data_IF_370150916510
#
_entry.id   IF_370150916510
#
_cell.length_a   1.000
_cell.length_b   1.000
_cell.length_c   1.000
_cell.angle_alpha   90.00
_cell.angle_beta   90.00
_cell.angle_gamma   90.00
#
_symmetry.space_group_name_H-M   'P 1'
#
loop_
_entity.id
_entity.type
_entity.pdbx_description
1 polymer ?
#
# COMPACT_ATOMS: atom_id res chain seq x y z
N UNK A 1 22.53 16.99 -12.96
CA UNK A 1 22.20 16.95 -11.29
C UNK A 1 22.47 17.91 -10.62
N UNK A 2 24.10 18.67 -10.61
CA UNK A 2 24.24 19.66 -9.71
C UNK A 2 23.47 21.05 -10.26
N UNK A 3 23.15 21.42 -11.60
CA UNK A 3 22.47 22.66 -11.59
C UNK A 3 21.48 22.58 -10.85
N UNK A 4 20.75 21.36 -11.38
CA UNK A 4 18.62 21.07 -10.60
C UNK A 4 19.13 21.51 -9.07
N UNK A 5 19.92 20.45 -8.55
CA UNK A 5 19.87 20.64 -6.99
C UNK A 5 21.16 21.17 -6.07
N UNK A 6 21.74 21.77 -6.99
CA UNK A 6 23.08 22.18 -6.13
C UNK A 6 24.11 21.04 -5.67
N UNK A 7 23.77 20.10 -5.57
CA UNK A 7 24.07 18.85 -4.37
C UNK A 7 25.48 18.25 -6.06
N UNK A 8 26.27 17.15 -5.34
CA UNK A 8 27.04 16.70 -6.51
C UNK A 8 26.07 15.48 -6.80
N UNK A 9 26.45 15.01 -7.43
CA UNK A 9 25.74 13.48 -8.08
C UNK A 9 26.40 12.22 -7.14
N UNK A 10 28.02 12.60 -6.81
CA UNK A 10 28.42 11.34 -6.28
C UNK A 10 28.11 11.13 -4.85
N UNK A 11 28.30 12.69 -3.92
CA UNK A 11 27.70 12.47 -2.46
C UNK A 11 25.90 12.12 -2.62
N UNK A 12 25.53 11.95 -2.87
CA UNK A 12 23.85 12.01 -2.75
C UNK A 12 23.29 11.32 -1.90
N UNK A 13 24.15 10.93 -0.96
CA UNK A 13 23.77 10.21 0.49
C UNK A 13 24.27 11.51 1.25
N UNK A 14 24.39 12.50 1.53
CA UNK A 14 24.49 13.79 2.34
C UNK A 14 23.77 15.02 1.43
N UNK A 15 22.57 14.56 0.98
CA UNK A 15 21.56 15.70 0.30
C UNK A 15 21.54 16.65 0.78
N UNK A 16 21.66 17.77 0.71
CA UNK A 16 20.91 18.93 1.01
C UNK A 16 20.05 19.78 0.47
N UNK A 17 18.77 19.80 0.89
CA UNK A 17 17.69 20.92 -0.10
C UNK A 17 18.38 22.34 0.19
N UNK A 18 18.20 22.45 -1.49
CA UNK A 18 18.02 24.31 -1.57
C UNK A 18 16.88 24.95 -1.74
N UNK A 19 16.43 25.96 -1.19
CA UNK A 19 15.63 26.69 -1.91
C UNK A 19 15.42 26.98 -3.24
N UNK A 20 13.94 26.82 -3.89
CA UNK A 20 14.24 27.29 -5.58
C UNK A 20 14.90 26.00 -6.53
N UNK A 21 15.27 24.68 -5.50
CA UNK A 21 16.03 23.55 -6.38
C UNK A 21 15.11 22.42 -6.45
N UNK A 22 15.79 21.54 -6.94
CA UNK A 22 15.02 20.45 -7.05
C UNK A 22 15.43 19.58 -5.58
N UNK A 23 14.25 18.87 -4.90
CA UNK A 23 14.78 18.06 -4.34
C UNK A 23 15.35 16.80 -4.58
N UNK A 24 15.49 16.20 -4.28
CA UNK A 24 15.91 14.45 -4.41
C UNK A 24 15.14 13.48 -3.72
N UNK A 25 14.35 12.71 -4.11
CA UNK A 25 13.50 11.66 -3.94
C UNK A 25 14.29 10.09 -4.36
N UNK A 26 14.93 9.50 -2.88
CA UNK A 26 15.21 8.11 -3.64
C UNK A 26 14.13 7.69 -3.68
N UNK A 27 14.53 6.79 -5.48
CA UNK A 27 13.84 5.77 -5.47
C UNK A 27 14.29 3.95 -5.84
N UNK A 28 13.86 3.37 -5.33
CA UNK A 28 14.27 1.79 -5.17
C UNK A 28 13.85 1.13 -7.22
N UNK A 29 14.93 1.79 -7.89
CA UNK A 29 15.40 1.12 -9.05
C UNK A 29 15.75 0.08 -8.76
N UNK A 30 14.99 -0.88 -7.97
CA UNK A 30 15.54 -2.19 -8.50
C UNK A 30 15.09 -3.37 -10.17
N UNK A 31 16.19 -3.57 -10.77
CA UNK A 31 15.51 -3.64 -12.10
C UNK A 31 15.05 -4.94 -12.01
N UNK A 32 14.52 -5.61 -10.94
CA UNK A 32 13.57 -6.95 -11.38
C UNK A 32 12.28 -6.29 -10.84
N UNK A 33 11.44 -5.28 -10.54
CA UNK A 33 10.54 -4.77 -10.39
C UNK A 33 10.00 -3.32 -11.61
N UNK A 34 11.31 -3.31 -12.21
CA UNK A 34 10.95 -2.37 -13.76
C UNK A 34 10.51 -3.16 -14.85
N UNK A 35 9.47 -3.18 -14.76
CA UNK A 35 8.51 -3.53 -16.10
C UNK A 35 8.50 -1.79 -16.68
N UNK A 36 9.07 -2.03 -17.80
CA UNK A 36 9.01 -0.71 -18.41
C UNK A 36 10.32 0.49 -17.89
N UNK A 37 11.02 0.10 -19.11
CA UNK A 37 12.09 1.85 -18.99
C UNK A 37 13.18 1.68 -18.23
N UNK A 38 14.08 0.86 -19.27
CA UNK A 38 15.58 1.39 -20.09
C UNK A 38 16.51 0.51 -21.20
N UNK A 39 17.03 1.63 -21.42
CA UNK A 39 17.49 0.26 -23.29
C UNK A 39 18.46 -0.17 -22.42
N UNK A 40 18.45 -1.53 -23.49
CA UNK A 40 20.00 -2.21 -23.40
C UNK A 40 18.65 -3.54 -24.51
N UNK A 41 19.23 -3.98 -25.81
CA UNK A 41 18.41 -4.77 -26.83
C UNK A 41 18.39 -5.72 -26.43
N UNK A 42 19.57 -6.46 -26.41
CA UNK A 42 20.04 -7.82 -26.53
C UNK A 42 19.43 -8.73 -25.19
N UNK A 43 19.49 -8.30 -24.27
CA UNK A 43 19.37 -9.01 -23.16
C UNK A 43 17.73 -9.03 -22.83
N UNK A 44 17.13 -7.91 -23.21
CA UNK A 44 15.45 -7.62 -23.87
C UNK A 44 14.57 -9.53 -24.16
N UNK A 45 15.56 -9.45 -25.20
CA UNK A 45 15.35 -10.72 -26.78
C UNK A 45 15.02 -11.98 -25.51
N UNK A 46 16.50 -12.82 -25.40
CA UNK A 46 16.49 -13.75 -24.43
C UNK A 46 15.43 -13.71 -22.98
N UNK A 47 15.55 -12.83 -22.09
CA UNK A 47 14.31 -12.56 -21.38
C UNK A 47 13.10 -12.80 -21.77
N UNK A 48 12.45 -11.68 -22.45
CA UNK A 48 11.25 -12.31 -22.90
C UNK A 48 11.30 -13.57 -23.85
N UNK A 49 11.97 -13.94 -24.67
CA UNK A 49 11.61 -14.84 -25.48
C UNK A 49 11.78 -16.54 -23.82
N UNK A 50 12.20 -16.40 -23.19
CA UNK A 50 12.25 -17.27 -21.86
C UNK A 50 11.15 -16.53 -20.53
N UNK A 51 10.35 -15.91 -21.22
CA UNK A 51 9.13 -15.14 -20.09
C UNK A 51 8.15 -15.38 -21.05
N UNK A 52 8.10 -15.67 -22.07
CA UNK A 52 6.89 -16.35 -23.60
C UNK A 52 6.97 -17.70 -23.28
N UNK A 53 8.41 -18.39 -23.01
CA UNK A 53 8.34 -19.54 -22.48
C UNK A 53 7.51 -20.39 -21.37
N UNK A 54 8.14 -19.28 -20.55
CA UNK A 54 7.24 -19.19 -18.89
C UNK A 54 5.66 -19.20 -19.12
N UNK A 55 5.17 -18.28 -19.46
CA UNK A 55 3.71 -18.26 -19.76
C UNK A 55 2.84 -19.15 -20.23
N UNK A 56 3.44 -19.86 -21.34
CA UNK A 56 3.27 -20.87 -21.97
C UNK A 56 3.08 -22.10 -21.88
N UNK A 57 3.82 -22.60 -20.34
CA UNK A 57 3.27 -23.76 -19.37
C UNK A 57 1.92 -23.52 -18.77
N UNK A 58 0.97 -24.59 -19.01
CA UNK A 58 -0.26 -24.42 -18.38
C UNK A 58 0.28 -24.07 -16.88
N UNK A 59 -0.68 -23.22 -16.09
CA UNK A 59 -0.08 -22.77 -14.77
C UNK A 59 -1.02 -24.28 -13.92
N UNK A 60 -0.26 -24.01 -13.42
CA UNK A 60 -0.60 -25.45 -12.26
C UNK A 60 -2.32 -25.18 -11.58
N UNK A 61 -3.18 -26.40 -11.39
CA UNK A 61 -4.27 -25.73 -10.64
C UNK A 61 -4.40 -25.39 -8.70
N UNK A 62 -4.44 -24.27 -8.71
CA UNK A 62 -4.74 -23.97 -7.25
C UNK A 62 -4.99 -25.19 -6.50
N UNK A 63 -4.28 -25.60 -5.38
CA UNK A 63 -4.82 -26.11 -4.20
C UNK A 63 -6.07 -25.70 -3.04
N UNK A 64 -6.20 -24.66 -3.34
CA UNK A 64 -6.93 -23.53 -2.35
C UNK A 64 -8.20 -23.45 -2.59
N UNK A 65 -9.53 -23.87 -1.50
CA UNK A 65 -11.35 -23.33 -1.72
C UNK A 65 -10.99 -22.02 -2.70
N UNK A 66 -12.38 -22.06 -3.56
CA UNK A 66 -12.16 -21.32 -4.21
C UNK A 66 -12.91 -19.61 -3.88
N UNK A 67 -13.38 -19.81 -2.65
CA UNK A 67 -13.49 -18.77 -1.67
C UNK A 67 -11.91 -18.11 -1.47
N UNK A 68 -11.32 -19.11 -0.75
CA UNK A 68 -9.92 -18.36 -0.48
C UNK A 68 -9.18 -17.72 -1.90
N UNK A 69 -9.38 -18.32 -3.02
CA UNK A 69 -8.51 -18.00 -3.95
C UNK A 69 -9.18 -16.43 -4.67
N UNK A 70 -10.65 -16.27 -4.42
CA UNK A 70 -11.32 -15.00 -4.57
C UNK A 70 -10.83 -14.06 -3.85
N UNK A 71 -10.47 -14.36 -2.29
CA UNK A 71 -10.53 -13.31 -1.63
C UNK A 71 -8.92 -13.04 -1.68
N UNK A 72 -8.18 -13.89 -2.24
CA UNK A 72 -6.45 -13.79 -2.30
C UNK A 72 -6.75 -13.26 -3.61
N UNK A 73 -7.55 -12.80 -5.13
CA UNK A 73 -7.73 -12.17 -5.87
C UNK A 73 -7.66 -10.61 -5.75
N UNK A 74 -8.74 -10.77 -4.83
CA UNK A 74 -8.95 -9.88 -4.20
C UNK A 74 -8.29 -8.71 -3.70
N UNK A 75 -7.40 -9.15 -2.22
CA UNK A 75 -6.51 -8.35 -1.66
C UNK A 75 -5.24 -7.89 -2.46
N UNK A 76 -4.44 -9.33 -3.18
CA UNK A 76 -3.35 -9.08 -4.35
C UNK A 76 -3.78 -8.37 -5.56
N UNK A 77 -5.20 -7.81 -5.69
CA UNK A 77 -5.26 -6.65 -6.84
C UNK A 77 -4.39 -5.66 -6.90
N UNK A 78 -3.67 -6.12 -7.28
CA UNK A 78 -2.61 -4.39 -7.69
C UNK A 78 -3.43 -3.11 -8.31
N UNK A 79 -3.97 -3.52 -9.50
CA UNK A 79 -5.07 -2.37 -10.23
C UNK A 79 -6.32 -2.06 -9.00
N UNK A 80 -6.31 -2.82 -8.47
CA UNK A 80 -7.58 -2.12 -6.96
C UNK A 80 -6.61 -0.97 -6.71
N UNK A 81 -5.78 -1.39 -6.19
CA UNK A 81 -4.75 -1.08 -5.15
C UNK A 81 -4.04 0.59 -5.73
N UNK A 82 -3.95 0.49 -7.39
CA UNK A 82 -3.71 1.78 -7.95
C UNK A 82 -5.15 2.78 -8.33
N UNK A 83 -5.79 1.98 -8.55
CA UNK A 83 -7.04 2.96 -8.41
C UNK A 83 -7.50 3.68 -7.25
N UNK A 84 -7.30 2.70 -5.94
CA UNK A 84 -8.18 3.21 -4.49
C UNK A 84 -6.55 4.65 -4.64
N UNK A 85 -5.27 4.56 -4.56
CA UNK A 85 -4.15 5.49 -4.72
C UNK A 85 -4.66 7.01 -5.96
N UNK A 86 -5.11 6.57 -6.55
CA UNK A 86 -5.64 7.68 -7.70
C UNK A 86 -6.60 8.41 -6.89
N UNK A 87 -7.73 7.86 -6.33
CA UNK A 87 -8.80 8.69 -5.81
C UNK A 87 -8.18 9.49 -4.93
N UNK A 88 -7.52 9.38 -3.67
CA UNK A 88 -6.33 10.27 -3.13
C UNK A 88 -5.47 10.45 -2.94
N UNK A 89 -5.82 11.17 -4.80
CA UNK A 89 -4.57 12.28 -5.38
C UNK A 89 -3.30 11.87 -5.74
N UNK A 90 -2.76 10.35 -5.22
CA UNK A 90 -0.80 9.98 -5.30
C UNK A 90 -0.75 10.37 -6.86
N UNK A 91 0.10 10.25 -7.20
CA UNK A 91 0.76 10.07 -8.42
C UNK A 91 1.40 9.14 -8.35
N UNK A 92 0.62 7.87 -9.26
CA UNK A 92 1.23 6.70 -9.19
C UNK A 92 2.01 6.99 -10.95
N UNK A 93 1.67 7.39 -11.68
CA UNK A 93 2.50 7.57 -13.01
C UNK A 93 4.05 8.19 -12.40
N UNK A 94 4.25 9.23 -11.58
CA UNK A 94 5.79 9.52 -11.00
C UNK A 94 6.11 8.88 -10.36
N UNK A 95 5.88 8.18 -9.52
CA UNK A 95 6.28 6.79 -8.19
C UNK A 95 5.00 5.67 -8.47
N UNK A 96 5.98 5.02 -9.19
CA UNK A 96 4.97 3.38 -9.25
C UNK A 96 4.95 2.70 -8.14
N UNK A 97 3.86 2.18 -7.31
CA UNK A 97 4.06 1.52 -6.57
C UNK A 97 5.39 0.74 -5.60
N UNK A 98 5.72 -0.24 -6.82
CA UNK A 98 6.91 -0.88 -6.30
C UNK A 98 7.90 -0.63 -6.45
N UNK A 99 8.38 1.08 -6.38
CA UNK A 99 9.23 2.16 -6.22
C UNK A 99 9.27 2.83 -4.94
N UNK A 100 8.49 3.31 -4.61
CA UNK A 100 8.12 4.51 -3.81
C UNK A 100 8.60 3.21 -2.31
N UNK A 101 9.94 3.92 -1.56
CA UNK A 101 10.58 3.34 -0.54
C UNK A 101 10.33 3.41 0.87
N UNK A 102 10.29 2.68 1.90
CA UNK A 102 9.96 2.97 2.89
C UNK A 102 10.58 4.59 3.99
N UNK A 103 11.90 4.83 3.59
CA UNK A 103 12.31 5.84 3.88
C UNK A 103 11.40 6.80 3.52
N UNK A 104 11.23 7.10 2.04
CA UNK A 104 10.56 7.49 1.58
C UNK A 104 9.15 7.60 2.21
N UNK A 105 8.38 6.97 2.67
CA UNK A 105 7.20 7.63 2.99
C UNK A 105 7.03 7.47 4.80
N UNK A 106 8.45 7.00 5.70
CA UNK A 106 8.73 8.43 6.82
C UNK A 106 8.99 9.08 6.84
N UNK A 107 9.80 9.69 5.53
CA UNK A 107 10.08 11.35 5.24
C UNK A 107 8.80 11.95 5.59
N UNK A 108 7.66 11.50 4.39
CA UNK A 108 6.34 11.80 4.34
C UNK A 108 5.49 11.99 6.16
N UNK A 109 5.59 10.78 6.61
CA UNK A 109 5.52 11.63 7.98
C UNK A 109 5.78 12.25 9.13
N UNK A 110 7.26 12.59 8.75
CA UNK A 110 7.63 13.53 9.48
C UNK A 110 7.46 15.07 9.18
N UNK A 111 7.10 14.56 7.74
CA UNK A 111 6.84 16.14 6.82
C UNK A 111 5.34 16.50 7.36
N UNK A 112 4.40 15.58 8.02
CA UNK A 112 3.16 15.72 8.63
C UNK A 112 2.83 16.08 10.03
N UNK A 113 3.79 15.47 10.53
CA UNK A 113 3.77 15.78 11.80
C UNK A 113 4.51 17.14 12.04
N UNK A 114 5.24 18.01 11.32
CA UNK A 114 5.64 19.10 11.13
C UNK A 114 4.17 20.32 10.59
N UNK A 115 3.37 20.02 9.96
CA UNK A 115 2.48 20.20 9.48
C UNK A 115 1.09 20.19 11.25
N UNK A 116 1.06 19.08 11.35
CA UNK A 116 0.08 18.72 12.81
C UNK A 116 0.93 20.01 13.83
N UNK A 117 2.22 20.15 13.68
CA UNK A 117 2.65 20.86 14.83
C UNK A 117 1.91 22.85 14.72
N UNK A 118 2.23 23.02 13.67
CA UNK A 118 1.89 24.49 13.15
C UNK A 118 0.07 24.59 13.35
N UNK A 119 -0.81 23.65 12.86
CA UNK A 119 -2.53 23.26 12.92
C UNK A 119 -2.49 23.32 14.53
N UNK A 120 -1.82 23.02 15.52
CA UNK A 120 -1.81 22.47 17.02
C UNK A 120 -2.05 24.26 17.78
N UNK A 121 -0.50 24.78 16.90
CA UNK A 121 -0.40 26.25 17.45
C UNK A 121 -1.26 27.03 16.89
N UNK A 122 -1.79 27.09 15.90
CA UNK A 122 -2.51 27.90 14.92
C UNK A 122 -1.76 28.52 14.08
N UNK A 123 -0.82 28.16 13.97
CA UNK A 123 0.54 29.36 13.05
C UNK A 123 0.47 29.23 11.52
N UNK A 124 0.18 29.96 10.62
CA UNK A 124 -0.29 30.20 9.46
C UNK A 124 1.03 30.25 8.67
N UNK A 125 2.21 30.74 9.22
CA UNK A 125 3.19 31.58 8.28
C UNK A 125 3.67 31.31 7.19
N UNK A 126 4.73 31.44 6.88
CA UNK A 126 5.57 31.14 5.93
C UNK A 126 6.22 30.10 5.72
N UNK A 127 6.83 29.41 7.11
CA UNK A 127 6.91 28.25 7.78
C UNK A 127 6.45 26.91 7.28
N UNK A 128 4.79 27.62 7.68
CA UNK A 128 3.88 26.20 7.80
C UNK A 128 3.73 26.18 5.92
N UNK A 129 3.71 27.06 5.14
CA UNK A 129 3.84 27.10 3.81
C UNK A 129 5.39 26.36 3.63
N UNK A 130 6.36 26.47 4.30
CA UNK A 130 7.22 25.40 3.66
C UNK A 130 7.21 23.99 3.76
N UNK A 131 6.55 23.99 5.11
CA UNK A 131 6.27 22.54 5.66
C UNK A 131 5.06 21.56 4.56
N UNK A 132 4.10 22.31 4.15
CA UNK A 132 3.32 21.87 3.15
C UNK A 132 4.05 21.71 1.34
N UNK A 133 4.78 22.75 1.35
CA UNK A 133 5.56 21.91 0.32
C UNK A 133 6.87 21.49 0.60
N UNK A 134 6.95 21.11 1.45
CA UNK A 134 7.97 19.72 1.82
C UNK A 134 7.44 18.67 1.75
N UNK A 135 6.06 18.49 2.17
CA UNK A 135 4.72 17.45 2.13
C UNK A 135 4.78 16.75 0.70
N UNK A 136 4.67 17.99 -0.34
CA UNK A 136 4.56 17.59 -1.19
C UNK A 136 5.50 17.05 -2.54
N UNK A 137 6.49 17.65 -2.34
CA UNK A 137 7.88 17.38 -2.31
C UNK A 137 8.42 16.05 -2.27
N UNK A 138 7.71 15.22 -1.38
CA UNK A 138 8.12 14.20 -0.63
C UNK A 138 7.24 12.94 -1.05
N UNK A 139 6.42 13.38 -0.87
CA UNK A 139 5.07 12.55 -2.03
C UNK A 139 4.06 13.08 -2.80
N UNK A 140 4.03 12.54 -3.71
CA UNK A 140 3.83 12.85 -5.44
C UNK A 140 2.29 12.92 -5.31
N UNK A 141 1.72 14.07 -5.76
CA UNK A 141 0.30 14.36 -5.99
C UNK A 141 0.05 14.62 -7.27
N UNK A 142 -1.06 14.41 -7.85
CA UNK A 142 -1.55 14.44 -9.37
C UNK A 142 -3.01 15.78 -8.88
N UNK A 143 -2.31 17.09 -8.89
CA UNK A 143 -3.02 18.30 -9.10
C UNK A 143 -3.64 18.71 -10.35
N UNK A 144 -2.97 18.18 -11.29
CA UNK A 144 -3.17 18.74 -12.80
C UNK A 144 -2.92 20.33 -13.02
N UNK A 145 -3.37 21.00 -13.14
CA UNK A 145 -3.41 22.37 -13.14
C UNK A 145 -3.60 23.28 -12.08
N UNK A 146 -3.86 22.75 -11.13
CA UNK A 146 -4.60 23.20 -9.82
C UNK A 146 -3.57 23.37 -8.80
N UNK A 147 -3.56 24.26 -7.98
CA UNK A 147 -1.99 24.90 -6.98
C UNK A 147 -2.66 23.69 -6.10
N UNK A 148 -1.73 23.20 -5.15
CA UNK A 148 -1.30 22.46 -4.67
C UNK A 148 -2.37 22.61 -3.48
N UNK A 149 -3.48 22.11 -2.55
CA UNK A 149 -3.94 22.32 -1.07
C UNK A 149 -3.07 22.65 0.10
N UNK A 150 -3.43 24.05 0.65
CA UNK A 150 -2.83 23.37 1.71
C UNK A 150 -3.46 22.95 3.12
N UNK A 151 -2.82 21.64 3.69
CA UNK A 151 -3.29 21.00 5.03
C UNK A 151 -3.27 21.90 6.17
N UNK A 152 -4.87 22.54 6.18
CA UNK A 152 -4.82 23.18 7.25
C UNK A 152 -5.64 23.22 8.64
N UNK A 153 -6.29 21.64 8.59
CA UNK A 153 -7.72 20.81 9.35
C UNK A 153 -7.25 19.92 9.91
N UNK A 154 -7.39 19.35 10.87
CA UNK A 154 -7.15 17.85 11.28
C UNK A 154 -7.73 17.10 9.72
N UNK A 155 -8.81 17.51 9.88
CA UNK A 155 -9.23 16.16 8.82
C UNK A 155 -8.53 16.16 7.24
N UNK A 156 -7.73 17.58 7.08
CA UNK A 156 -6.77 16.96 5.81
C UNK A 156 -5.41 16.30 6.74
N UNK A 157 -5.41 16.42 7.54
CA UNK A 157 -4.08 16.10 7.66
C UNK A 157 -4.30 14.87 7.82
N UNK A 158 -5.60 13.81 8.44
CA UNK A 158 -6.00 12.77 8.11
C UNK A 158 -5.95 11.90 7.06
N UNK A 159 -6.42 12.65 6.72
CA UNK A 159 -6.92 12.04 4.96
C UNK A 159 -5.10 11.88 4.14
N UNK A 160 -4.39 12.70 4.60
CA UNK A 160 -3.20 12.76 3.94
C UNK A 160 -1.96 11.12 5.16
N UNK A 161 -2.60 11.31 6.06
CA UNK A 161 -1.98 10.02 7.08
C UNK A 161 -2.18 8.89 6.59
N UNK A 162 -4.17 8.51 6.21
CA UNK A 162 -4.77 7.36 5.54
C UNK A 162 -4.18 7.10 4.04
N UNK A 163 -3.64 8.08 3.76
CA UNK A 163 -2.86 7.89 2.03
C UNK A 163 -1.58 7.14 2.61
N UNK A 164 -0.05 7.98 3.68
CA UNK A 164 0.37 6.94 3.67
C UNK A 164 0.50 5.54 4.39
N UNK A 165 -0.51 5.85 5.19
CA UNK A 165 -0.56 4.59 5.96
C UNK A 165 -1.38 3.11 4.97
N UNK A 166 -1.73 3.61 3.24
CA UNK A 166 -1.89 2.52 2.54
C UNK A 166 -0.85 2.46 1.36
N UNK A 167 0.05 3.93 2.01
CA UNK A 167 1.53 3.59 0.86
C UNK A 167 2.19 2.52 1.56
N UNK A 168 2.30 2.58 2.65
CA UNK A 168 3.15 1.49 3.64
C UNK A 168 2.82 0.40 3.82
N UNK A 169 1.61 -0.02 3.36
CA UNK A 169 0.61 -1.38 3.18
C UNK A 169 1.08 -2.08 2.11
N UNK A 170 1.10 -0.89 0.77
CA UNK A 170 0.81 -1.34 -0.59
C UNK A 170 2.83 -1.56 -0.53
N UNK A 171 3.77 -0.85 -0.02
CA UNK A 171 5.06 -1.48 -0.01
C UNK A 171 5.67 -3.08 0.43
N UNK A 172 4.88 -3.23 1.60
CA UNK A 172 5.24 -4.11 2.12
C UNK A 172 4.09 -5.61 1.45
N UNK A 173 3.15 -5.57 0.73
CA UNK A 173 2.91 -6.29 0.16
C UNK A 173 4.00 -6.44 -1.52
N UNK A 174 3.76 -5.17 -2.00
CA UNK A 174 5.15 -5.47 -3.15
C UNK A 174 6.19 -6.11 -2.56
N UNK A 175 6.88 -5.82 -1.73
CA UNK A 175 8.11 -6.12 -1.19
C UNK A 175 8.29 -7.71 -1.12
N UNK A 176 6.88 -8.43 -0.56
CA UNK A 176 6.25 -9.95 -0.05
C UNK A 176 6.02 -10.63 -1.38
N UNK A 177 5.20 -10.06 -2.52
CA UNK A 177 5.01 -10.74 -4.09
C UNK A 177 6.07 -10.55 -4.36
N UNK A 178 6.82 -9.86 -4.61
CA UNK A 178 8.45 -9.79 -5.96
C UNK A 178 9.21 -11.04 -4.90
N UNK A 179 9.47 -11.80 -3.89
CA UNK A 179 9.77 -12.55 -3.48
C UNK A 179 9.79 -14.10 -3.91
N UNK A 180 10.90 -14.77 -4.95
CA UNK A 180 10.89 -15.70 -5.75
C UNK A 180 9.39 -16.65 -6.28
N UNK A 181 9.82 -16.36 -7.31
CA UNK A 181 9.12 -17.02 -8.52
C UNK A 181 9.13 -18.40 -8.56
N UNK A 182 8.53 -19.22 -7.64
CA UNK A 182 9.26 -20.92 -8.29
C UNK A 182 7.80 -21.29 -9.46
N UNK A 183 8.03 -21.51 -10.18
CA UNK A 183 7.63 -21.50 -11.49
C UNK A 183 6.92 -22.58 -11.80
N UNK A 184 6.71 -23.47 -10.40
CA UNK A 184 6.11 -24.76 -10.32
C UNK A 184 4.85 -24.44 -9.34
N UNK A 185 4.64 -23.13 -8.79
CA UNK A 185 3.27 -23.05 -8.43
C UNK A 185 2.10 -22.01 -8.67
N UNK A 186 0.99 -22.47 -8.72
CA UNK A 186 -0.03 -21.69 -8.67
C UNK A 186 -0.10 -20.26 -8.25
N UNK A 187 0.31 -19.23 -8.94
CA UNK A 187 0.62 -17.90 -8.08
C UNK A 187 0.00 -17.07 -7.33
N UNK A 188 -1.74 -18.04 -7.04
CA UNK A 188 -2.48 -17.43 -6.09
C UNK A 188 -2.39 -17.88 -4.70
N UNK A 189 -1.47 -19.29 -5.05
CA UNK A 189 -0.95 -20.25 -3.70
C UNK A 189 -0.09 -19.56 -3.61
N UNK A 190 0.77 -18.94 -4.12
CA UNK A 190 2.13 -18.64 -3.74
C UNK A 190 1.82 -17.04 -2.79
N UNK A 191 0.80 -16.53 -3.26
CA UNK A 191 0.45 -15.20 -2.68
C UNK A 191 0.11 -15.58 -1.26
N UNK A 192 -0.98 -16.76 -1.15
CA UNK A 192 -1.26 -17.32 -0.16
C UNK A 192 -0.39 -17.59 1.22
N UNK A 193 0.68 -18.52 0.35
CA UNK A 193 1.64 -18.76 1.47
C UNK A 193 2.46 -17.49 2.64
N UNK A 194 2.77 -16.36 1.44
CA UNK A 194 3.41 -15.22 1.60
C UNK A 194 2.44 -14.59 3.04
N UNK A 195 1.16 -14.51 3.35
CA UNK A 195 0.85 -13.95 4.53
C UNK A 195 1.01 -14.64 5.69
N UNK A 196 1.28 -15.72 5.43
CA UNK A 196 1.26 -16.48 6.88
C UNK A 196 0.41 -16.66 7.31
N UNK A 197 -0.58 -16.81 7.04
CA UNK A 197 -1.43 -16.95 7.76
C UNK A 197 -3.27 -17.78 7.48
N UNK A 198 -3.59 -18.71 8.05
CA UNK A 198 -4.64 -19.58 7.37
C UNK A 198 -6.01 -19.27 7.09
N UNK A 199 -6.56 -19.39 6.00
CA UNK A 199 -8.04 -18.95 5.79
C UNK A 199 -8.37 -20.05 5.69
N UNK A 200 -9.55 -20.48 6.60
CA UNK A 200 -10.46 -21.60 6.60
C UNK A 200 -11.66 -20.87 6.26
N UNK A 201 -12.57 -21.42 4.91
CA UNK A 201 -14.23 -20.99 4.70
C UNK A 201 -14.47 -21.45 5.96
N UNK A 202 -16.12 -20.88 6.60
CA UNK A 202 -16.76 -21.46 7.25
C UNK A 202 -17.82 -21.52 6.44
N UNK A 203 -18.43 -22.88 7.17
CA UNK A 203 -20.07 -23.10 6.03
C UNK A 203 -21.36 -22.40 6.64
N UNK A 204 -21.85 -22.21 5.49
CA UNK A 204 -23.27 -21.31 5.48
C UNK A 204 -24.31 -21.75 6.66
N UNK A 205 -24.13 -23.27 6.95
CA UNK A 205 -24.99 -23.93 7.84
C UNK A 205 -24.42 -24.25 9.40
N UNK A 206 -23.12 -23.22 9.76
CA UNK A 206 -22.66 -23.72 10.75
C UNK A 206 -23.25 -22.84 11.75
N UNK A 207 -23.29 -23.02 12.89
CA UNK A 207 -23.60 -22.36 14.05
C UNK A 207 -22.74 -20.75 14.00
N UNK A 208 -21.43 -21.29 14.05
CA UNK A 208 -20.70 -19.99 14.21
C UNK A 208 -20.96 -18.79 12.60
N UNK A 209 -21.70 -19.34 11.31
CA UNK A 209 -21.77 -18.36 10.60
C UNK A 209 -23.46 -17.62 11.10
N UNK A 210 -23.93 -18.25 11.58
CA UNK A 210 -24.91 -17.55 12.01
C UNK A 210 -24.98 -16.80 13.21
N UNK A 211 -24.35 -17.25 13.86
CA UNK A 211 -23.63 -15.97 15.76
C UNK A 211 -23.12 -14.62 14.44
N UNK A 212 -22.06 -15.14 13.60
CA UNK A 212 -21.47 -13.44 12.73
C UNK A 212 -22.33 -13.13 12.27
N UNK A 213 -23.33 -13.61 11.20
CA UNK A 213 -24.78 -12.78 10.76
C UNK A 213 -25.57 -12.14 11.97
N UNK A 214 -26.01 -12.69 12.33
CA UNK A 214 -26.95 -12.08 13.61
C UNK A 214 -26.20 -10.90 14.39
N UNK A 215 -24.90 -11.20 14.58
CA UNK A 215 -23.94 -10.06 15.15
C UNK A 215 -23.65 -8.89 14.40
N UNK A 216 -23.54 -8.73 13.27
CA UNK A 216 -23.53 -8.08 11.72
C UNK A 216 -24.64 -7.05 11.63
N UNK A 217 -25.97 -8.09 11.49
CA UNK A 217 -27.50 -7.46 11.59
C UNK A 217 -27.73 -6.41 12.88
N UNK A 218 -27.16 -7.29 14.51
CA UNK A 218 -27.94 -6.69 14.91
C UNK A 218 -26.89 -5.16 15.40
N UNK A 219 -25.63 -5.06 15.00
CA UNK A 219 -25.05 -4.41 15.61
C UNK A 219 -24.77 -2.87 14.53
N UNK A 220 -25.79 -3.08 13.31
CA UNK A 220 -26.04 -1.98 12.53
C UNK A 220 -26.67 -0.52 13.09
N UNK A 221 -25.72 0.40 13.09
CA UNK A 221 -25.99 1.64 13.85
C UNK A 221 -27.73 2.01 12.99
N UNK A 222 -28.07 2.90 13.98
CA UNK A 222 -29.63 3.66 12.98
C UNK A 222 -29.40 4.65 12.30
N UNK A 223 -28.12 5.52 12.69
CA UNK A 223 -27.59 6.36 11.75
C UNK A 223 -26.92 6.22 10.41
N UNK A 224 -26.55 5.11 10.05
CA UNK A 224 -25.43 4.75 8.90
C UNK A 224 -26.67 4.25 7.95
N UNK A 225 -27.87 4.40 7.63
CA UNK A 225 -28.69 3.70 6.28
C UNK A 225 -28.84 3.94 5.27
N UNK A 226 -27.53 4.71 4.60
CA UNK A 226 -26.93 4.66 3.81
C UNK A 226 -27.05 3.45 2.54
N UNK A 227 -26.69 2.34 3.68
CA UNK A 227 -26.60 0.95 3.19
C UNK A 227 -27.25 0.20 4.16
N UNK A 228 -26.94 -1.25 3.24
CA UNK A 228 -27.03 -2.28 3.92
C UNK A 228 -25.94 -3.16 3.92
N UNK A 229 -25.70 -4.17 4.95
CA UNK A 229 -24.66 -5.14 4.79
C UNK A 229 -25.17 -6.40 4.53
N UNK A 230 -24.27 -7.75 3.73
CA UNK A 230 -24.92 -8.51 3.34
C UNK A 230 -23.45 -9.53 3.49
N UNK A 231 -23.28 -10.89 4.52
CA UNK A 231 -22.10 -11.78 4.24
C UNK A 231 -22.67 -12.38 3.20
N UNK A 232 -21.31 -12.49 2.25
CA UNK A 232 -20.73 -13.01 1.05
C UNK A 232 -20.35 -14.22 1.80
N UNK A 233 -19.41 -14.39 2.25
CA UNK A 233 -18.47 -15.51 2.76
C UNK A 233 -17.90 -15.36 4.38
N UNK A 234 -17.52 -16.20 5.06
CA UNK A 234 -16.96 -15.96 6.55
C UNK A 234 -15.34 -16.87 6.81
N UNK A 235 -14.45 -16.19 7.03
CA UNK A 235 -13.27 -17.24 6.85
C UNK A 235 -12.64 -17.02 8.21
N UNK A 236 -12.38 -18.14 8.44
CA UNK A 236 -11.76 -18.58 10.41
C UNK A 236 -10.15 -18.16 9.79
N UNK A 237 -9.61 -17.31 10.56
CA UNK A 237 -8.28 -16.83 10.22
C UNK A 237 -7.69 -17.57 11.61
N UNK A 238 -6.50 -18.00 11.30
CA UNK A 238 -5.09 -18.18 12.22
C UNK A 238 -3.65 -18.03 11.50
N UNK A 239 -3.58 -16.74 12.39
CA UNK A 239 -2.18 -15.93 11.76
C UNK A 239 -1.11 -16.43 12.76
N UNK A 240 -0.08 -16.70 11.98
CA UNK A 240 1.11 -17.47 12.57
C UNK A 240 1.93 -17.00 13.43
N UNK A 241 2.03 -17.10 14.23
CA UNK A 241 2.23 -16.41 16.04
C UNK A 241 1.39 -15.98 16.90
N UNK A 242 0.50 -15.28 16.30
CA UNK A 242 -0.65 -14.70 17.14
C UNK A 242 -1.46 -15.52 18.13
N UNK A 243 -1.34 -16.86 18.61
CA UNK A 243 -1.59 -17.41 19.37
C UNK A 243 -0.35 -17.36 20.61
N UNK A 244 0.44 -16.89 20.28
CA UNK A 244 1.55 -17.01 21.38
C UNK A 244 2.10 -15.98 21.99
N UNK A 245 1.41 -14.93 21.35
CA UNK A 245 1.94 -13.23 21.58
C UNK A 245 0.57 -13.00 22.64
N UNK A 246 -0.75 -13.74 22.21
CA UNK A 246 -2.17 -13.24 22.76
C UNK A 246 -1.88 -13.01 24.28
N UNK A 247 -2.01 -11.96 24.91
CA UNK A 247 -2.19 -11.58 26.33
C UNK A 247 -3.25 -11.93 26.88
N UNK A 248 -3.80 -12.68 27.91
CA UNK A 248 -4.96 -12.78 28.12
C UNK A 248 -5.22 -11.80 29.43
N UNK A 249 -5.71 -10.43 29.31
CA UNK A 249 -5.99 -9.99 30.42
C UNK A 249 -6.99 -9.58 31.01
N UNK A 250 -8.17 -10.38 30.78
CA UNK A 250 -9.50 -10.95 31.56
C UNK A 250 -10.12 -9.57 30.22
N UNK A 251 -11.58 -10.19 30.47
CA UNK A 251 -12.73 -8.95 29.48
C UNK A 251 -12.54 -9.83 27.66
N UNK A 252 -12.39 -10.85 27.89
CA UNK A 252 -12.25 -11.08 26.57
C UNK A 252 -13.48 -10.90 25.19
N UNK A 253 -13.47 -10.27 24.73
CA UNK A 253 -14.76 -9.71 23.94
C UNK A 253 -14.02 -9.77 22.10
N UNK A 254 -15.48 -10.30 21.45
CA UNK A 254 -14.94 -10.31 19.92
C UNK A 254 -16.04 -8.61 19.70
N UNK A 255 -15.13 -7.98 18.47
CA UNK A 255 -15.01 -6.75 18.01
C UNK A 255 -14.74 -6.66 16.54
N UNK A 256 -15.04 -5.73 16.25
CA UNK A 256 -15.33 -5.31 14.68
C UNK A 256 -13.90 -4.93 14.35
#
# INVERSE_FOLDING_TARGET
FSDKTKNDFYHRDTFTKYSGKYDYVKLDYNPSTSKNNDKNDENKKKRAEALEELKSRPIPESKLDKRVQNLIELICNVRLMEEALLEMKFDAKKNPLGKLSSAQIKAGYAALKEIENFINTNNFNAAFMEANNTYYTRIPHEFGRHTPPLIKTTKQLKHEMELLEALDDIEVIFNTLNTDTNNHVNPIDQNYEQLKCKLNPVNKTDNIYQLIDKYLQSTHAATHQLYKMQIEDIFEIERDGEKEIFNDVGNKMLLW
#
